data_IF_912305703211
#
_entry.id   IF_912305703211
#
_cell.length_a   1.000
_cell.length_b   1.000
_cell.length_c   1.000
_cell.angle_alpha   90.00
_cell.angle_beta   90.00
_cell.angle_gamma   90.00
#
_symmetry.space_group_name_H-M   'P 1'
#
loop_
_entity.id
_entity.type
_entity.pdbx_description
1 polymer ?
#
# COMPACT_ATOMS: atom_id res chain seq x y z
N UNK A 1 0.67 7.28 -16.21
CA UNK A 1 1.84 6.34 -16.90
C UNK A 1 1.72 5.00 -16.12
N UNK A 2 2.20 4.03 -17.67
CA UNK A 2 2.40 3.03 -16.46
C UNK A 2 3.82 2.33 -17.16
N UNK A 3 4.46 1.23 -16.39
CA UNK A 3 5.54 0.77 -16.52
C UNK A 3 5.64 -0.22 -16.28
N UNK A 4 6.23 -1.34 -16.48
CA UNK A 4 6.73 -2.49 -16.39
C UNK A 4 7.71 -2.98 -15.48
N UNK A 5 7.62 -3.96 -14.45
CA UNK A 5 8.58 -3.94 -13.73
C UNK A 5 8.92 -5.46 -13.41
N UNK A 6 9.98 -5.93 -13.12
CA UNK A 6 10.53 -6.57 -12.67
C UNK A 6 10.19 -6.78 -11.23
N UNK A 7 9.81 -7.61 -10.26
CA UNK A 7 9.40 -6.98 -8.59
C UNK A 7 9.27 -8.21 -8.01
N UNK A 8 10.50 -8.49 -6.78
CA UNK A 8 10.18 -9.45 -6.08
C UNK A 8 8.79 -9.83 -5.42
N UNK A 9 8.32 -11.34 -5.50
CA UNK A 9 6.70 -11.06 -4.94
C UNK A 9 7.07 -11.32 -3.38
N UNK A 10 7.96 -12.22 -2.49
CA UNK A 10 7.97 -12.47 -1.55
C UNK A 10 8.29 -11.12 -0.62
N UNK A 11 8.56 -10.02 -1.36
CA UNK A 11 8.42 -8.48 -0.47
C UNK A 11 7.03 -8.15 -0.83
N UNK A 12 6.82 -7.38 0.24
CA UNK A 12 5.15 -6.48 0.33
C UNK A 12 5.42 -5.15 -0.58
N UNK A 13 4.34 -5.55 -1.18
CA UNK A 13 3.92 -4.32 -2.22
C UNK A 13 4.38 -2.75 -1.60
N UNK A 14 5.00 -2.18 -2.94
CA UNK A 14 5.20 -0.59 -2.50
C UNK A 14 4.18 0.20 -2.56
N UNK A 15 3.33 0.98 -1.74
CA UNK A 15 2.17 1.75 -2.12
C UNK A 15 2.67 2.70 -2.79
N UNK A 16 3.80 3.47 -2.64
CA UNK A 16 3.71 4.54 -3.65
C UNK A 16 5.47 4.80 -3.02
N UNK A 17 6.15 6.16 -3.84
CA UNK A 17 7.52 6.41 -3.84
C UNK A 17 7.56 8.17 -3.55
N UNK A 18 8.32 8.86 -3.09
CA UNK A 18 8.78 9.96 -3.65
C UNK A 18 9.25 10.28 -4.94
N UNK A 19 9.18 11.23 -5.56
CA UNK A 19 9.32 11.42 -7.02
C UNK A 19 10.32 12.60 -6.88
N UNK A 20 11.33 13.04 -7.11
CA UNK A 20 12.08 14.63 -6.80
C UNK A 20 11.99 15.53 -8.49
N UNK A 21 11.44 16.36 -8.53
CA UNK A 21 11.47 17.58 -9.43
C UNK A 21 11.68 18.75 -9.13
N UNK A 22 13.23 18.83 -9.82
CA UNK A 22 13.45 20.26 -9.36
C UNK A 22 14.07 20.77 -7.94
N UNK A 23 14.24 19.62 -7.12
CA UNK A 23 14.90 19.83 -5.63
C UNK A 23 13.40 19.47 -4.58
N UNK A 24 12.33 19.21 -5.31
CA UNK A 24 11.00 19.16 -4.35
C UNK A 24 10.72 17.94 -4.54
N UNK A 25 10.04 16.93 -3.39
CA UNK A 25 9.86 15.67 -3.53
C UNK A 25 8.80 15.61 -3.53
N UNK A 26 7.29 14.90 -4.56
CA UNK A 26 6.41 14.54 -4.67
C UNK A 26 6.02 13.46 -4.64
N UNK A 27 5.38 13.01 -3.55
CA UNK A 27 4.75 11.63 -3.33
C UNK A 27 3.95 11.04 -4.17
N UNK A 28 3.69 9.67 -4.90
CA UNK A 28 3.33 9.29 -6.28
C UNK A 28 2.77 7.89 -5.25
N UNK A 29 1.68 7.49 -5.58
CA UNK A 29 0.85 6.30 -5.38
C UNK A 29 1.05 5.39 -6.36
N UNK A 30 0.86 4.10 -6.19
CA UNK A 30 1.39 2.54 -7.09
C UNK A 30 -0.11 2.14 -7.27
N UNK A 31 -0.27 1.74 -8.23
CA UNK A 31 -1.48 0.99 -8.72
C UNK A 31 -0.71 0.10 -9.87
N UNK A 32 -1.50 -1.52 -9.10
CA UNK A 32 -0.57 -2.47 -9.72
C UNK A 32 -1.56 -2.67 -11.19
N UNK A 33 -1.45 -3.12 -12.11
CA UNK A 33 -2.36 -3.68 -13.41
C UNK A 33 -2.28 -5.59 -12.96
N UNK A 34 -3.16 -6.17 -12.94
CA UNK A 34 -3.19 -7.70 -13.02
C UNK A 34 -2.88 -8.70 -11.82
N UNK A 35 -3.13 -7.22 -10.74
CA UNK A 35 -2.17 -7.71 -9.39
C UNK A 35 -3.19 -9.28 -9.00
N UNK A 36 -2.33 -10.27 -8.18
CA UNK A 36 -3.12 -11.70 -7.89
C UNK A 36 -3.52 -11.15 -6.27
N UNK A 37 -3.89 -12.65 -5.80
CA UNK A 37 -4.25 -12.22 -4.57
C UNK A 37 -3.41 -12.06 -3.49
N UNK A 38 -3.08 -11.09 -2.33
CA UNK A 38 -2.13 -10.45 -1.71
C UNK A 38 -2.93 -10.89 -0.57
N UNK A 39 -2.35 -10.32 0.75
CA UNK A 39 -2.38 -10.29 1.83
C UNK A 39 -2.66 -8.66 2.75
N UNK A 40 -3.52 -8.64 2.68
CA UNK A 40 -3.70 -6.92 3.14
C UNK A 40 -3.49 -6.52 4.34
N UNK A 41 -2.66 -7.23 4.94
CA UNK A 41 -2.32 -7.00 6.35
C UNK A 41 -0.55 -6.87 5.99
N UNK A 42 0.03 -7.87 5.54
CA UNK A 42 1.89 -8.13 5.33
C UNK A 42 2.02 -7.24 3.79
N UNK A 43 0.76 -7.78 2.81
CA UNK A 43 1.22 -7.18 1.41
C UNK A 43 2.14 -8.08 0.65
N UNK A 44 2.24 -9.19 1.11
CA UNK A 44 2.80 -9.99 0.13
C UNK A 44 1.59 -10.92 -0.89
N UNK A 45 2.50 -11.32 -1.54
CA UNK A 45 1.43 -12.15 -2.85
C UNK A 45 2.21 -13.40 -2.44
N UNK A 46 0.92 -14.65 -1.55
CA UNK A 46 1.20 -15.56 -1.94
C UNK A 46 0.05 -16.62 -0.80
N UNK A 47 -0.44 -15.56 0.07
CA UNK A 47 -1.67 -15.79 0.76
C UNK A 47 -2.34 -14.89 1.26
N UNK A 48 -3.61 -15.46 1.71
CA UNK A 48 -5.00 -14.15 2.01
C UNK A 48 -4.92 -14.28 3.65
N UNK A 49 -4.97 -13.06 4.16
CA UNK A 49 -5.01 -12.39 5.41
C UNK A 49 -5.48 -13.39 6.37
N UNK A 50 -6.14 -14.48 6.56
CA UNK A 50 -6.91 -15.71 7.22
C UNK A 50 -5.28 -16.17 7.70
N UNK A 51 -4.24 -16.76 6.65
CA UNK A 51 -2.75 -17.16 6.75
C UNK A 51 -2.22 -16.46 6.83
N UNK A 52 -1.65 -15.56 7.13
CA UNK A 52 -0.75 -14.64 7.25
C UNK A 52 -0.20 -14.55 8.94
N UNK A 53 1.11 -15.39 8.73
CA UNK A 53 1.92 -15.54 9.79
C UNK A 53 2.33 -14.58 10.60
N UNK A 54 2.06 -13.40 10.25
CA UNK A 54 1.75 -12.08 11.25
C UNK A 54 0.81 -11.90 12.23
N UNK A 55 -0.30 -12.91 11.79
CA UNK A 55 -1.19 -12.85 12.69
C UNK A 55 -1.50 -14.29 13.54
N UNK A 56 -0.70 -15.40 13.10
CA UNK A 56 -0.35 -16.35 13.98
C UNK A 56 0.53 -16.23 15.28
N UNK A 57 1.39 -15.50 14.95
CA UNK A 57 2.90 -15.16 15.87
C UNK A 57 2.57 -13.56 16.92
N UNK A 58 1.62 -13.02 16.75
CA UNK A 58 0.93 -11.84 17.53
C UNK A 58 -0.15 -11.83 18.04
N UNK A 59 -0.86 -10.88 19.18
CA UNK A 59 -1.45 -10.66 19.84
C UNK A 59 -2.95 -10.13 18.74
N UNK A 60 -3.57 -11.34 18.45
CA UNK A 60 -4.93 -10.96 17.58
C UNK A 60 -5.81 -9.91 17.08
N UNK A 61 -5.61 -8.96 18.38
CA UNK A 61 -6.15 -7.92 18.51
C UNK A 61 -6.63 -6.56 17.97
N UNK A 62 -5.67 -6.06 16.90
CA UNK A 62 -5.18 -4.98 16.70
C UNK A 62 -4.43 -5.01 15.16
N UNK A 63 -4.81 -5.64 14.21
CA UNK A 63 -4.02 -5.87 13.30
C UNK A 63 -4.46 -5.00 12.27
N UNK A 64 -3.62 -3.78 11.89
CA UNK A 64 -4.57 -2.85 11.11
C UNK A 64 -4.00 -3.36 9.51
N UNK A 65 -5.04 -3.37 8.71
CA UNK A 65 -5.09 -3.52 7.34
C UNK A 65 -4.16 -2.19 6.74
N UNK A 66 -2.52 -2.82 6.26
CA UNK A 66 -1.54 -1.74 5.74
C UNK A 66 -2.52 -1.39 4.15
N UNK A 67 -2.74 -2.25 3.61
CA UNK A 67 -3.43 -2.81 2.16
C UNK A 67 -4.19 -3.06 1.82
N UNK A 68 -4.39 -2.80 0.53
CA UNK A 68 -5.84 -3.16 -0.02
C UNK A 68 -6.35 -2.93 -1.65
N UNK A 69 -7.51 -3.17 -1.86
CA UNK A 69 -8.36 -3.13 -2.86
C UNK A 69 -7.81 -1.44 -3.81
N UNK A 70 -7.21 -0.62 -3.17
CA UNK A 70 -6.88 0.74 -3.97
C UNK A 70 -5.57 0.50 -4.06
N UNK A 71 -4.74 -0.51 -4.34
CA UNK A 71 -3.40 -0.94 -5.15
C UNK A 71 -4.03 -1.44 -6.04
N UNK A 72 -5.20 -2.26 -7.04
CA UNK A 72 -5.46 -2.58 -7.77
C UNK A 72 -5.74 -1.08 -8.81
N UNK A 73 -5.09 -1.54 -9.92
CA UNK A 73 -5.35 -0.75 -10.91
C UNK A 73 -6.59 -0.88 -11.81
N UNK A 74 -7.69 0.09 -12.36
CA UNK A 74 -9.16 -0.28 -13.19
C UNK A 74 -9.86 -0.36 -12.52
N UNK A 75 -9.85 0.03 -10.82
CA UNK A 75 -11.03 0.53 -10.04
C UNK A 75 -12.06 1.13 -10.67
N UNK A 76 -13.56 1.35 -11.43
CA UNK A 76 -14.35 2.66 -11.51
C UNK A 76 -14.22 3.42 -10.50
N UNK A 77 -13.05 3.84 -9.60
CA UNK A 77 -12.90 5.24 -8.43
C UNK A 77 -13.16 6.64 -9.33
N UNK A 78 -14.76 6.82 -8.69
CA UNK A 78 -14.47 8.56 -9.50
C UNK A 78 -13.17 9.12 -8.57
N UNK A 79 -12.86 9.48 -9.67
CA UNK A 79 -11.66 10.47 -9.27
C UNK A 79 -12.46 11.84 -8.10
N UNK A 80 -12.48 11.66 -7.08
CA UNK A 80 -12.97 12.27 -5.62
C UNK A 80 -11.52 13.13 -5.71
N UNK A 81 -10.76 14.14 -6.38
CA UNK A 81 -9.68 14.86 -6.43
C UNK A 81 -10.04 15.92 -5.34
N UNK A 82 -11.30 16.23 -4.70
CA UNK A 82 -11.45 17.01 -4.10
C UNK A 82 -11.62 17.06 -2.71
N UNK A 83 -11.61 16.18 -1.82
CA UNK A 83 -11.93 15.33 -0.58
C UNK A 83 -10.67 14.57 0.49
N UNK A 84 -10.02 14.40 -0.73
CA UNK A 84 -8.63 13.65 0.33
C UNK A 84 -7.66 14.21 0.58
N UNK A 85 -7.76 15.87 -0.33
CA UNK A 85 -6.59 16.68 0.16
C UNK A 85 -6.65 17.09 1.47
N UNK A 86 -7.99 17.31 2.03
CA UNK A 86 -8.52 17.64 3.27
C UNK A 86 -8.04 16.44 4.37
N UNK A 87 -8.41 15.31 3.84
CA UNK A 87 -8.20 13.68 5.22
C UNK A 87 -7.12 13.22 4.98
N UNK A 88 -5.77 13.65 4.11
CA UNK A 88 -5.00 13.12 4.53
C UNK A 88 -4.20 14.27 5.31
N UNK A 89 -4.56 15.58 5.35
CA UNK A 89 -3.90 16.64 6.33
C UNK A 89 -4.61 16.42 7.74
N UNK A 90 -5.57 15.86 8.21
CA UNK A 90 -6.29 15.59 9.74
C UNK A 90 -6.42 14.78 10.17
N UNK A 91 -6.06 13.35 9.18
CA UNK A 91 -6.44 12.13 10.01
C UNK A 91 -5.07 12.07 11.10
N UNK A 92 -5.36 11.28 11.79
CA UNK A 92 -4.19 11.13 12.50
C UNK A 92 -2.94 10.36 11.88
N UNK A 93 -1.45 11.00 12.02
CA UNK A 93 -1.15 10.57 11.10
C UNK A 93 -0.27 9.02 12.45
N UNK A 94 -0.67 8.20 11.87
CA UNK A 94 -0.25 6.73 12.49
C UNK A 94 1.47 6.57 11.47
N UNK A 95 1.90 7.62 11.63
CA UNK A 95 3.40 7.45 10.82
C UNK A 95 4.19 7.09 12.03
N UNK A 96 4.65 5.85 11.69
CA UNK A 96 5.36 4.74 12.20
C UNK A 96 5.59 3.63 10.99
N UNK A 97 6.36 4.36 9.97
CA UNK A 97 7.17 3.31 9.65
C UNK A 97 8.73 3.36 10.32
N UNK A 98 9.03 1.91 11.03
CA UNK A 98 10.36 1.58 11.11
C UNK A 98 10.61 -0.04 11.05
N UNK A 99 10.47 0.23 9.54
CA UNK A 99 11.56 -1.39 9.36
C UNK A 99 13.20 -0.59 8.72
N UNK A 100 13.80 -0.33 9.68
CA UNK A 100 15.25 -0.43 9.35
C UNK A 100 15.64 -2.02 9.13
N UNK A 101 16.90 -1.76 7.98
CA UNK A 101 17.72 -3.61 7.61
C UNK A 101 17.23 -4.23 8.97
#
# INVERSE_FOLDING_TARGET
MRIRVCMDIRKPLKKGTTLKKGGIGHWVDFKYEKLPNFCFICGIIDHSDKFCLVVYEGDNTLLDKFYGVHLRAGGRGRLVLLEAISGYLNGPQVHRYRNTA
#
